data_IF_790731005171
#
_entry.id   IF_790731005171
#
_cell.length_a   1.000
_cell.length_b   1.000
_cell.length_c   1.000
_cell.angle_alpha   90.00
_cell.angle_beta   90.00
_cell.angle_gamma   90.00
#
_symmetry.space_group_name_H-M   'P 1'
#
loop_
_entity.id
_entity.type
_entity.pdbx_description
1 polymer ?
#
# COMPACT_ATOMS: atom_id res chain seq x y z
N UNK A 1 7.07 -11.94 -5.82
CA UNK A 1 6.42 -10.81 -4.81
C UNK A 1 6.93 -9.60 -5.32
N UNK A 2 5.77 -8.59 -5.34
CA UNK A 2 5.81 -7.39 -5.56
C UNK A 2 6.41 -6.49 -4.65
N UNK A 3 6.90 -5.61 -4.58
CA UNK A 3 6.83 -4.55 -3.39
C UNK A 3 5.67 -3.74 -2.60
N UNK A 4 4.40 -4.16 -3.59
CA UNK A 4 2.78 -3.96 -2.98
C UNK A 4 2.95 -4.89 -1.99
N UNK A 5 2.48 -6.40 -2.75
CA UNK A 5 2.55 -7.25 -1.87
C UNK A 5 3.31 -7.59 -0.40
N UNK A 6 4.60 -7.47 -0.49
CA UNK A 6 5.55 -7.50 1.28
C UNK A 6 4.34 -6.65 1.76
N UNK A 7 4.14 -4.85 1.41
CA UNK A 7 3.56 -4.29 2.27
C UNK A 7 2.10 -4.36 2.40
N UNK A 8 1.55 -4.97 1.42
CA UNK A 8 0.01 -5.59 1.60
C UNK A 8 0.25 -6.50 2.66
N UNK A 9 0.80 -7.59 2.70
CA UNK A 9 0.92 -8.24 3.91
C UNK A 9 0.98 -7.72 5.51
N UNK A 10 2.34 -6.58 5.83
CA UNK A 10 2.59 -6.15 6.71
C UNK A 10 1.44 -5.17 6.95
N UNK A 11 0.71 -4.72 6.25
CA UNK A 11 -0.60 -3.77 6.50
C UNK A 11 -1.84 -4.52 7.41
N UNK A 12 -1.73 -6.00 6.79
CA UNK A 12 -3.08 -6.64 7.17
C UNK A 12 -2.32 -7.80 8.78
N UNK A 13 -1.22 -7.81 8.72
CA UNK A 13 -0.76 -8.13 10.01
C UNK A 13 -1.09 -7.29 11.41
N UNK A 14 -1.07 -5.69 10.77
CA UNK A 14 -1.15 -5.24 12.14
C UNK A 14 -2.87 -4.18 11.86
N UNK A 15 -3.27 -3.98 10.61
CA UNK A 15 -4.36 -3.35 10.93
C UNK A 15 -5.93 -4.33 11.02
N UNK A 16 -6.23 -3.47 11.78
CA UNK A 16 -8.09 -3.79 11.94
C UNK A 16 -8.70 -3.63 10.25
N UNK A 17 -9.66 -4.68 10.04
CA UNK A 17 -10.33 -4.71 8.60
C UNK A 17 -11.39 -3.84 8.23
N UNK A 18 -11.14 -2.49 8.87
CA UNK A 18 -12.24 -1.03 8.75
C UNK A 18 -11.84 -0.70 7.64
N UNK A 19 -10.89 -0.73 7.05
CA UNK A 19 -9.91 -0.35 5.56
C UNK A 19 -10.11 -0.82 4.36
N UNK A 20 -10.56 -2.22 4.48
CA UNK A 20 -9.43 -2.73 4.00
C UNK A 20 -8.08 -3.30 3.53
N UNK A 21 -7.40 -3.73 3.02
CA UNK A 21 -6.17 -3.33 2.47
C UNK A 21 -5.99 -2.35 1.19
N UNK A 22 -5.17 -1.80 1.04
CA UNK A 22 -4.61 -0.78 -0.52
C UNK A 22 -4.50 -1.59 -1.34
N UNK A 23 -4.80 -1.48 -2.47
CA UNK A 23 -4.59 -2.52 -3.35
C UNK A 23 -3.30 -2.15 -4.18
N UNK A 24 -2.85 -0.40 -4.00
CA UNK A 24 -1.18 -0.19 -4.54
C UNK A 24 -0.55 0.48 -2.83
N UNK A 25 0.51 0.33 -2.58
CA UNK A 25 1.67 1.14 -1.94
C UNK A 25 2.19 2.42 -2.82
N UNK A 26 1.85 3.40 -2.34
CA UNK A 26 2.44 4.37 -2.78
C UNK A 26 3.74 4.94 -2.24
N UNK A 27 4.94 5.40 -2.69
CA UNK A 27 6.15 5.82 -2.25
C UNK A 27 6.60 7.04 -2.24
N UNK A 28 6.39 7.87 -3.61
CA UNK A 28 5.98 9.59 -4.14
C UNK A 28 4.77 10.38 -4.18
N UNK A 29 4.78 11.36 -4.38
CA UNK A 29 3.70 12.10 -4.80
C UNK A 29 4.31 13.48 -5.69
N UNK A 30 3.71 14.21 -6.33
CA UNK A 30 3.87 15.32 -6.83
C UNK A 30 2.39 15.90 -7.70
N UNK A 31 1.60 17.02 -7.40
CA UNK A 31 0.47 17.58 -7.63
C UNK A 31 -0.16 16.12 -7.69
N UNK A 32 -1.32 16.26 -8.40
CA UNK A 32 -2.13 14.64 -9.01
C UNK A 32 -1.54 13.62 -9.00
N UNK A 33 -0.38 13.30 -9.25
CA UNK A 33 0.77 12.78 -9.62
C UNK A 33 1.08 11.37 -8.51
N UNK A 34 0.98 10.04 -8.48
CA UNK A 34 1.81 9.29 -7.86
C UNK A 34 2.42 8.00 -8.31
N UNK A 35 3.38 7.55 -7.46
CA UNK A 35 4.54 6.03 -7.65
C UNK A 35 4.26 5.66 -6.52
N UNK A 36 4.10 4.04 -7.31
CA UNK A 36 4.13 3.18 -6.54
C UNK A 36 5.46 2.80 -5.86
N UNK A 37 5.81 1.62 -5.27
CA UNK A 37 6.98 1.63 -4.40
C UNK A 37 7.89 0.07 -5.06
#
# INVERSE_FOLDING_TARGET
MTRTEELSARWSAVMMGNYRTPPVALARGAGATVWDV
#
